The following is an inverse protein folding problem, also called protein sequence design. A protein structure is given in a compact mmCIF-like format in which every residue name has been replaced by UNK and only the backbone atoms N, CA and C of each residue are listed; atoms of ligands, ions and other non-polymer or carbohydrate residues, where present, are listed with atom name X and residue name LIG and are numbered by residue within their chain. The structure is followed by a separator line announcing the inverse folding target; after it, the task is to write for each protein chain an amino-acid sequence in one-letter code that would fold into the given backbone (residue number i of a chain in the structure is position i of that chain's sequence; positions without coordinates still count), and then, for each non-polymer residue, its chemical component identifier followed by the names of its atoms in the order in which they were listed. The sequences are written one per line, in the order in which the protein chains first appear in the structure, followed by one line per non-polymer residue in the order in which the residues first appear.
data_IF_204832834112
#
_entry.id   IF_204832834112
#
_cell.length_a   1.000
_cell.length_b   1.000
_cell.length_c   1.000
_cell.angle_alpha   90.00
_cell.angle_beta   90.00
_cell.angle_gamma   90.00
#
_symmetry.space_group_name_H-M   'P 1'
#
loop_
_entity.id
_entity.type
_entity.pdbx_description
1 polymer ?
#
# COMPACT_ATOMS: atom_id res chain seq x y z
N UNK A 1 -2.95 -3.95 -16.69
CA UNK A 1 -3.40 -2.43 -16.56
C UNK A 1 -1.38 -2.15 -16.38
N UNK A 2 -0.93 -1.37 -18.01
CA UNK A 2 0.15 -0.87 -17.92
C UNK A 2 -0.14 0.24 -16.92
N UNK A 3 1.07 0.43 -15.48
CA UNK A 3 1.15 1.44 -15.09
C UNK A 3 2.80 1.42 -14.30
N UNK A 4 3.66 1.60 -15.06
CA UNK A 4 5.42 1.37 -14.89
C UNK A 4 6.33 2.06 -15.22
N UNK A 5 6.17 2.89 -16.72
CA UNK A 5 7.31 3.91 -17.42
C UNK A 5 7.09 5.05 -16.99
N UNK A 6 5.79 5.71 -17.43
CA UNK A 6 5.79 7.78 -17.47
C UNK A 6 6.04 8.00 -16.35
N UNK A 7 5.57 7.53 -15.07
CA UNK A 7 5.66 8.43 -13.71
C UNK A 7 6.95 7.87 -12.74
N UNK A 8 7.48 6.54 -13.06
CA UNK A 8 8.87 6.03 -12.33
C UNK A 8 9.90 6.64 -12.65
N UNK A 9 10.03 7.11 -13.73
CA UNK A 9 11.30 8.05 -14.44
C UNK A 9 11.71 9.36 -13.76
N UNK A 10 10.88 9.92 -12.59
CA UNK A 10 11.20 10.81 -11.66
C UNK A 10 10.88 10.92 -10.31
N UNK A 11 10.95 9.67 -10.26
CA UNK A 11 11.01 8.87 -8.48
C UNK A 11 12.30 8.04 -8.89
N UNK A 12 13.14 7.90 -7.92
CA UNK A 12 14.21 7.40 -7.53
C UNK A 12 13.95 5.80 -7.36
N UNK A 13 14.70 4.93 -8.40
CA UNK A 13 14.20 3.61 -8.17
C UNK A 13 14.27 3.01 -6.55
N UNK A 14 14.86 3.81 -5.64
CA UNK A 14 14.83 3.38 -4.36
C UNK A 14 13.44 3.31 -3.18
N UNK A 15 12.97 4.88 -4.10
CA UNK A 15 11.50 4.93 -3.33
C UNK A 15 10.60 3.91 -4.27
N UNK A 16 10.60 3.92 -5.48
CA UNK A 16 9.35 2.98 -6.20
C UNK A 16 10.00 1.32 -5.09
N UNK A 17 10.96 0.89 -5.29
CA UNK A 17 11.31 -0.12 -4.61
C UNK A 17 10.68 -0.53 -3.23
N UNK A 18 10.44 0.79 -2.09
CA UNK A 18 10.03 0.63 -1.00
C UNK A 18 8.80 0.95 -0.90
N UNK A 19 8.06 1.79 -1.73
CA UNK A 19 6.37 1.47 -2.12
C UNK A 19 5.88 0.38 -2.55
N UNK A 20 6.80 0.23 -3.80
CA UNK A 20 6.46 -1.31 -3.99
C UNK A 20 5.88 -2.82 -3.06
N UNK A 21 7.03 -2.96 -1.85
CA UNK A 21 7.57 -3.50 -1.21
C UNK A 21 6.25 -3.29 0.00
N UNK A 22 6.39 -1.82 0.29
CA UNK A 22 5.24 -1.47 1.46
C UNK A 22 4.19 -1.71 0.73
N UNK A 23 3.34 -1.57 -0.55
CA UNK A 23 1.89 -2.41 -1.12
C UNK A 23 1.94 -3.22 -1.13
N UNK A 24 3.03 -4.24 -0.94
CA UNK A 24 3.08 -5.61 -1.24
C UNK A 24 2.82 -6.07 0.03
N UNK A 25 3.35 -6.14 1.30
CA UNK A 25 3.26 -6.38 2.74
C UNK A 25 2.13 -5.66 3.24
N UNK A 26 1.26 -4.52 3.07
CA UNK A 26 0.21 -3.92 3.25
C UNK A 26 -1.14 -4.65 2.65
N UNK A 27 -0.73 -5.51 1.45
CA UNK A 27 -1.72 -6.42 0.40
C UNK A 27 -1.83 -7.67 1.23
N UNK A 28 -1.06 -8.16 1.41
CA UNK A 28 -0.75 -9.68 1.92
C UNK A 28 -0.75 -9.69 3.80
N UNK A 29 -0.77 -8.86 4.49
CA UNK A 29 -0.84 -9.14 5.87
C UNK A 29 -1.69 -8.32 6.56
N UNK A 30 -2.43 -7.17 5.67
CA UNK A 30 -3.65 -6.37 5.83
C UNK A 30 -4.52 -6.49 5.07
N UNK A 31 -4.93 -6.56 3.96
CA UNK A 31 -6.12 -6.45 3.44
C UNK A 31 -6.64 -7.78 2.91
N UNK A 32 -5.11 -8.82 3.08
CA UNK A 32 -6.02 -10.34 2.78
C UNK A 32 -6.75 -10.76 3.99
N UNK A 33 -5.83 -10.73 5.07
CA UNK A 33 -6.23 -11.35 6.53
C UNK A 33 -7.41 -10.41 6.88
N UNK A 34 -8.19 -9.43 6.70
CA UNK A 34 -9.27 -8.25 7.36
C UNK A 34 -10.16 -8.17 6.29
N UNK A 35 -11.62 -8.91 6.79
CA UNK A 35 -12.79 -8.49 6.08
C UNK A 35 -13.64 -7.96 6.23
N UNK A 36 -13.30 -6.54 5.80
CA UNK A 36 -14.05 -4.85 6.46
C UNK A 36 -15.66 -4.97 6.23
N UNK A 37 -16.11 -4.76 7.57
CA UNK A 37 -17.50 -4.98 6.99
C UNK A 37 -17.84 -3.43 6.57
N UNK A 38 -17.04 -2.60 7.06
CA UNK A 38 -17.72 -1.29 6.65
C UNK A 38 -16.51 0.02 5.96
N UNK A 39 -16.63 0.56 5.54
CA UNK A 39 -15.81 1.71 4.52
C UNK A 39 -14.75 2.84 5.62
N UNK A 40 -15.34 2.83 7.22
CA UNK A 40 -15.18 3.63 8.31
C UNK A 40 -13.67 2.51 8.82
N UNK A 41 -14.10 1.26 8.62
CA UNK A 41 -12.97 0.46 9.37
C UNK A 41 -11.87 -0.16 8.45
N UNK A 42 -12.26 0.05 7.46
CA UNK A 42 -11.12 -0.05 6.59
C UNK A 42 -9.96 1.46 6.25
N UNK A 43 -10.65 2.58 6.15
CA UNK A 43 -10.00 4.01 6.28
C UNK A 43 -9.20 3.50 8.17
N UNK A 44 -10.01 3.25 8.91
CA UNK A 44 -8.83 3.41 10.20
C UNK A 44 -7.86 2.48 9.82
N UNK A 45 -8.03 1.28 9.56
CA UNK A 45 -7.00 0.37 9.74
C UNK A 45 -6.33 0.57 8.54
N UNK A 46 -6.20 1.13 7.42
CA UNK A 46 -5.48 1.83 6.50
C UNK A 46 -4.62 3.32 7.15
N UNK A 47 -4.56 3.90 7.91
CA UNK A 47 -4.44 5.05 8.77
C UNK A 47 -3.09 4.71 9.67
N UNK A 48 -4.03 3.24 10.26
CA UNK A 48 -2.86 3.15 11.61
C UNK A 48 -1.99 2.24 11.21
N UNK A 49 -1.93 1.43 9.69
CA UNK A 49 -0.86 0.80 9.01
C UNK A 49 0.33 2.00 8.93
N UNK A 50 0.01 3.06 7.98
CA UNK A 50 0.40 4.32 7.60
C UNK A 50 1.46 4.98 8.73
N UNK A 51 0.71 5.00 9.74
CA UNK A 51 1.41 5.13 10.68
C UNK A 51 2.23 4.22 11.37
N UNK A 52 2.31 3.15 11.29
CA UNK A 52 3.39 2.06 11.53
C UNK A 52 2.93 1.06 12.46
N UNK A 53 1.96 0.51 12.41
CA UNK A 53 1.14 -0.59 13.44
C UNK A 53 1.41 -1.78 12.58
#
# INVERSE_FOLDING_TARGET
MVWSCDLSSQVSQTQNRFIESFNGRFRDECLNEHWFSDIVDARKVNNDWAAGL
#
